data_IF_161838354697
#
_entry.id   IF_161838354697
#
_cell.length_a   1.000
_cell.length_b   1.000
_cell.length_c   1.000
_cell.angle_alpha   90.00
_cell.angle_beta   90.00
_cell.angle_gamma   90.00
#
_symmetry.space_group_name_H-M   'P 1'
#
loop_
_entity.id
_entity.type
_entity.pdbx_description
1 polymer ?
#
# COMPACT_ATOMS: atom_id res chain seq x y z
N UNK A 1 10.77 -9.20 -2.68
CA UNK A 1 11.38 -10.18 -1.64
C UNK A 1 9.77 -10.70 -0.96
N UNK A 2 9.08 -11.25 -0.49
CA UNK A 2 7.56 -12.01 -0.79
C UNK A 2 7.27 -12.02 1.28
N UNK A 3 8.74 -12.17 1.92
CA UNK A 3 8.13 -12.48 3.33
C UNK A 3 9.35 -11.53 4.09
N UNK A 4 8.57 -10.35 5.11
CA UNK A 4 9.29 -9.10 5.29
C UNK A 4 8.86 -9.53 6.79
N UNK A 5 10.17 -9.08 7.53
CA UNK A 5 10.38 -8.93 8.88
C UNK A 5 10.05 -7.67 9.31
N UNK A 6 8.87 -7.40 9.67
CA UNK A 6 8.09 -5.94 9.89
C UNK A 6 8.12 -5.91 11.72
N UNK A 7 8.39 -5.01 12.44
CA UNK A 7 8.00 -4.90 14.00
C UNK A 7 7.88 -6.43 14.87
N UNK A 8 8.80 -7.24 14.68
CA UNK A 8 9.46 -8.81 15.24
C UNK A 8 8.27 -9.73 14.62
N UNK A 9 7.98 -9.18 13.49
CA UNK A 9 6.22 -10.40 12.79
C UNK A 9 6.43 -10.95 11.64
N UNK A 10 6.39 -11.68 11.02
CA UNK A 10 7.27 -12.40 10.13
C UNK A 10 5.80 -12.07 8.66
N UNK A 11 5.48 -10.85 8.26
CA UNK A 11 4.54 -10.35 7.22
C UNK A 11 5.07 -11.14 6.01
N UNK A 12 3.85 -11.47 5.11
CA UNK A 12 3.41 -11.72 4.14
C UNK A 12 3.02 -10.84 3.06
N UNK A 13 2.42 -11.23 2.05
CA UNK A 13 1.26 -10.20 0.96
C UNK A 13 -0.25 -10.32 1.89
N UNK A 14 -0.98 -11.29 2.59
CA UNK A 14 -2.15 -11.11 3.62
C UNK A 14 -2.10 -10.11 4.33
N UNK A 15 -1.10 -9.88 4.90
CA UNK A 15 -1.12 -8.58 6.15
C UNK A 15 -1.03 -7.47 5.13
N UNK A 16 -0.37 -7.28 4.31
CA UNK A 16 -0.50 -5.85 3.14
C UNK A 16 -2.46 -5.95 2.80
N UNK A 17 -2.62 -7.15 1.93
CA UNK A 17 -4.00 -7.06 1.26
C UNK A 17 -4.90 -6.36 2.71
N UNK A 18 -5.09 -7.11 4.01
CA UNK A 18 -6.24 -6.64 4.85
C UNK A 18 -5.61 -5.25 5.59
N UNK A 19 -4.09 -4.53 5.52
CA UNK A 19 -4.04 -3.21 5.94
C UNK A 19 -4.74 -2.54 4.54
N UNK A 20 -4.50 -2.45 3.70
CA UNK A 20 -4.97 -1.56 2.16
C UNK A 20 -6.69 -1.70 2.31
N UNK A 21 -6.87 -2.71 2.55
CA UNK A 21 -8.46 -2.87 2.65
C UNK A 21 -9.30 -2.54 3.51
N UNK A 22 -8.66 -2.29 5.04
CA UNK A 22 -9.12 -1.67 5.80
C UNK A 22 -9.68 -0.24 5.12
N UNK A 23 -8.31 0.89 5.28
CA UNK A 23 -8.29 1.69 4.71
C UNK A 23 -9.21 1.96 3.57
N UNK A 24 -8.83 1.70 2.32
CA UNK A 24 -10.41 1.96 1.29
C UNK A 24 -11.48 1.47 1.73
N UNK A 25 -12.11 0.60 2.49
CA UNK A 25 -12.98 0.24 2.98
C UNK A 25 -13.87 1.69 4.31
N UNK A 26 -13.08 2.49 4.94
CA UNK A 26 -12.73 3.18 5.69
C UNK A 26 -12.91 4.96 4.79
N UNK A 27 -12.31 4.79 3.80
CA UNK A 27 -12.61 5.85 2.93
C UNK A 27 -13.77 5.62 1.85
N UNK A 28 -14.44 4.75 1.70
CA UNK A 28 -15.49 4.47 0.50
C UNK A 28 -16.78 5.25 1.89
N UNK A 29 -16.57 4.19 3.20
CA UNK A 29 -17.51 4.80 4.20
C UNK A 29 -17.57 5.72 4.22
N UNK A 30 -16.93 6.70 4.36
CA UNK A 30 -16.63 8.16 5.48
C UNK A 30 -16.49 7.28 6.51
N UNK A 31 -15.28 7.02 6.86
CA UNK A 31 -15.01 6.65 8.37
C UNK A 31 -13.66 7.68 8.94
N UNK A 32 -13.07 7.58 7.76
CA UNK A 32 -12.05 8.42 7.60
C UNK A 32 -12.12 9.15 6.39
N UNK A 33 -11.58 11.03 6.35
CA UNK A 33 -11.34 11.27 5.46
C UNK A 33 -9.66 11.26 4.37
N UNK A 34 -10.33 11.39 3.35
CA UNK A 34 -9.18 11.18 2.24
C UNK A 34 -7.81 12.48 2.84
N UNK A 35 -8.00 13.40 3.23
CA UNK A 35 -7.44 14.39 3.79
C UNK A 35 -6.54 13.65 4.79
N UNK A 36 -7.41 13.20 5.54
CA UNK A 36 -6.20 13.03 7.15
C UNK A 36 -5.36 11.44 6.69
N UNK A 37 -5.82 10.34 5.51
CA UNK A 37 -5.32 9.29 5.33
C UNK A 37 -3.73 9.46 4.54
N UNK A 38 -4.00 10.88 3.42
CA UNK A 38 -2.79 11.31 2.85
C UNK A 38 -1.91 12.18 3.86
N UNK A 39 -2.45 12.76 4.79
CA UNK A 39 -1.02 13.48 5.94
C UNK A 39 -0.51 12.24 6.91
N UNK A 40 -1.36 11.12 7.22
CA UNK A 40 -0.62 10.10 8.05
C UNK A 40 0.22 9.16 6.76
N UNK A 41 -0.42 9.01 5.52
CA UNK A 41 0.55 8.56 4.63
C UNK A 41 2.55 9.38 4.40
N UNK A 42 2.00 10.59 4.23
CA UNK A 42 3.29 11.45 4.53
C UNK A 42 3.98 11.72 5.78
N UNK A 43 3.48 11.47 6.96
CA UNK A 43 4.33 11.11 8.66
C UNK A 43 4.97 9.78 8.01
N UNK A 44 4.31 8.57 7.68
CA UNK A 44 4.90 7.41 8.11
C UNK A 44 5.88 6.97 6.87
N UNK A 45 5.81 8.07 5.74
CA UNK A 45 6.99 7.63 4.75
C UNK A 45 7.71 8.17 5.01
N UNK A 46 8.28 9.71 6.10
CA UNK A 46 8.80 10.79 6.81
C UNK A 46 9.67 9.69 7.12
N UNK A 47 9.23 8.50 7.95
CA UNK A 47 9.77 7.74 9.12
C UNK A 47 9.91 6.90 8.83
N UNK A 48 9.87 6.34 7.73
CA UNK A 48 10.45 4.92 6.72
C UNK A 48 12.16 5.62 5.94
N UNK A 49 12.18 6.89 5.63
CA UNK A 49 12.91 7.44 4.53
C UNK A 49 12.88 7.22 2.97
N UNK A 50 13.86 7.45 2.25
CA UNK A 50 14.13 7.04 0.88
C UNK A 50 13.91 5.69 0.50
N UNK A 51 13.55 5.57 -0.48
CA UNK A 51 13.31 4.42 -1.63
C UNK A 51 12.14 3.88 -1.52
N UNK A 52 11.26 4.22 -0.99
CA UNK A 52 9.45 3.43 -0.63
C UNK A 52 8.49 4.23 -1.43
N UNK A 53 9.04 5.07 -3.07
CA UNK A 53 8.24 5.99 -3.87
C UNK A 53 7.49 4.77 -4.22
N UNK A 54 8.09 3.77 -4.99
CA UNK A 54 7.37 2.82 -6.33
C UNK A 54 6.07 1.88 -5.18
N UNK A 55 6.64 1.85 -4.05
CA UNK A 55 5.08 1.50 -2.58
C UNK A 55 4.36 2.16 -2.41
N UNK A 56 4.59 3.41 -2.48
CA UNK A 56 3.77 4.05 -1.74
C UNK A 56 2.85 4.68 -3.09
N UNK A 57 3.53 4.37 -4.47
CA UNK A 57 2.46 4.68 -5.59
C UNK A 57 1.46 2.75 -6.15
N UNK A 58 2.17 2.20 -5.22
CA UNK A 58 1.37 0.91 -5.19
C UNK A 58 0.18 0.93 -4.35
N UNK A 59 0.70 1.42 -3.13
CA UNK A 59 -0.21 1.59 -1.75
C UNK A 59 -1.67 2.23 -2.27
N UNK A 60 -1.28 4.09 -3.20
CA UNK A 60 -1.82 4.57 -3.10
C UNK A 60 -2.77 4.29 -4.00
N UNK A 61 -2.42 3.59 -5.42
CA UNK A 61 -3.45 2.78 -6.22
C UNK A 61 -4.73 2.02 -5.72
N UNK A 62 -3.88 1.19 -5.12
CA UNK A 62 -4.91 0.27 -4.41
C UNK A 62 -6.16 0.35 -2.78
N UNK A 63 -5.30 1.25 -2.26
CA UNK A 63 -6.30 1.83 -0.48
C UNK A 63 -7.14 2.87 -1.50
N UNK A 64 -6.76 3.72 -2.50
CA UNK A 64 -7.75 5.15 -3.09
C UNK A 64 -8.41 4.52 -3.92
N UNK A 65 -8.29 3.65 -4.81
CA UNK A 65 -9.48 3.41 -5.75
C UNK A 65 -10.48 3.38 -5.61
N UNK A 66 -11.77 3.86 -6.48
CA UNK A 66 -12.90 3.61 -6.78
C UNK A 66 -13.74 2.56 -6.15
N UNK A 67 -13.16 1.91 -7.27
CA UNK A 67 -13.66 -0.05 -6.97
C UNK A 67 -12.88 -0.49 -6.10
N UNK A 68 -12.67 -1.32 -5.54
CA UNK A 68 -12.10 -2.12 -4.82
C UNK A 68 -11.28 -3.04 -5.32
N UNK A 69 -10.06 -3.36 -5.85
CA UNK A 69 -8.66 -4.04 -6.27
C UNK A 69 -9.13 -5.51 -6.31
N UNK A 70 -9.17 -6.53 -6.58
CA UNK A 70 -9.00 -7.80 -6.17
C UNK A 70 -8.03 -7.90 -5.41
N UNK A 71 -6.69 -7.92 -6.09
CA UNK A 71 -5.04 -8.42 -5.63
C UNK A 71 -4.39 -7.17 -5.87
N UNK A 72 -3.55 -6.78 -4.42
CA UNK A 72 -2.39 -5.82 -4.85
C UNK A 72 -1.39 -6.16 -5.29
N UNK A 73 -1.40 -7.49 -5.58
CA UNK A 73 -0.23 -7.95 -6.41
C UNK A 73 0.00 -7.95 -7.82
N UNK A 74 -1.45 -7.37 -8.43
CA UNK A 74 -1.62 -7.46 -9.76
C UNK A 74 -0.91 -6.01 -10.18
N UNK A 75 -1.13 -4.93 -9.29
CA UNK A 75 -0.78 -3.61 -9.57
C UNK A 75 0.64 -3.54 -9.14
N UNK A 76 1.02 -4.28 -8.54
CA UNK A 76 2.60 -4.47 -7.83
C UNK A 76 3.49 -5.18 -8.73
N UNK A 77 2.85 -6.40 -9.69
CA UNK A 77 3.53 -6.87 -10.46
C UNK A 77 4.01 -6.51 -11.83
N UNK A 78 3.58 -5.55 -12.41
CA UNK A 78 3.90 -4.72 -13.66
C UNK A 78 4.82 -3.67 -13.19
N UNK A 79 5.01 -3.33 -11.53
CA UNK A 79 6.62 -2.44 -11.52
C UNK A 79 7.67 -3.53 -11.39
N UNK A 80 7.08 -4.59 -10.93
CA UNK A 80 8.09 -5.56 -10.58
C UNK A 80 9.27 -5.82 -11.81
N UNK A 81 8.12 -6.52 -12.62
CA UNK A 81 8.92 -6.29 -14.06
C UNK A 81 9.54 -5.77 -14.96
N UNK A 82 8.42 -4.34 -14.46
CA UNK A 82 9.86 -3.35 -16.02
C UNK A 82 10.90 -3.29 -15.26
N UNK A 83 10.88 -3.51 -14.17
CA UNK A 83 12.87 -3.35 -13.25
C UNK A 83 13.96 -4.46 -13.69
N UNK A 84 12.83 -5.75 -14.28
CA UNK A 84 13.68 -6.76 -14.55
C UNK A 84 13.84 -6.36 -16.13
N UNK A 85 13.34 -5.51 -16.97
CA UNK A 85 13.50 -5.13 -17.99
C UNK A 85 14.43 -4.09 -18.68
N UNK A 86 14.77 -3.20 -17.91
CA UNK A 86 15.74 -1.77 -17.47
C UNK A 86 17.24 -2.21 -17.26
#
# INVERSE_FOLDING_TARGET
VGAAAINNLMEDAATAEISRSQIWQWLRHGRVSRDRVLDLEREELEKLGPGYESAASVFAEVAHAEGFPEFLTLAAYERLTADETA
#
